data_IF_045905395231
#
_entry.id   IF_045905395231
#
_cell.length_a   1.000
_cell.length_b   1.000
_cell.length_c   1.000
_cell.angle_alpha   90.00
_cell.angle_beta   90.00
_cell.angle_gamma   90.00
#
_symmetry.space_group_name_H-M   'P 1'
#
loop_
_entity.id
_entity.type
_entity.pdbx_description
1 polymer ?
#
# COMPACT_ATOMS: atom_id res chain seq x y z
N UNK A 1 -30.71 15.06 13.43
CA UNK A 1 -30.54 13.70 12.58
C UNK A 1 -29.73 13.77 11.59
N UNK A 2 -28.41 13.95 12.23
CA UNK A 2 -27.17 13.55 11.13
C UNK A 2 -26.15 13.04 12.55
N UNK A 3 -25.42 11.81 12.88
CA UNK A 3 -24.90 11.55 13.09
C UNK A 3 -25.06 9.76 13.62
N UNK A 4 -24.78 8.87 12.53
CA UNK A 4 -24.65 7.50 12.41
C UNK A 4 -24.33 6.85 11.23
N UNK A 5 -23.20 7.09 10.94
CA UNK A 5 -22.71 6.11 9.85
C UNK A 5 -20.95 6.11 10.04
N UNK A 6 -20.35 6.93 11.18
CA UNK A 6 -18.85 6.68 11.01
C UNK A 6 -18.25 5.61 11.73
N UNK A 7 -18.58 4.81 12.30
CA UNK A 7 -18.17 3.41 13.48
C UNK A 7 -17.89 2.16 12.66
N UNK A 8 -18.86 2.09 11.45
CA UNK A 8 -18.65 0.15 10.70
C UNK A 8 -17.38 0.58 9.18
N UNK A 9 -16.78 1.25 9.22
CA UNK A 9 -16.21 1.09 8.19
C UNK A 9 -14.34 1.12 8.09
N UNK A 10 -14.24 1.22 9.91
CA UNK A 10 -12.79 1.18 9.96
C UNK A 10 -11.85 -0.25 10.31
N UNK A 11 -13.30 -1.11 9.72
CA UNK A 11 -12.34 -2.43 9.79
C UNK A 11 -11.81 -3.04 8.18
N UNK A 12 -12.29 -2.50 7.26
CA UNK A 12 -11.59 -2.97 5.76
C UNK A 12 -11.05 -2.22 5.48
N UNK A 13 -10.57 -0.72 5.65
CA UNK A 13 -9.94 0.01 5.29
C UNK A 13 -8.52 0.49 6.08
N UNK A 14 -7.73 -0.81 7.19
CA UNK A 14 -6.37 -0.54 7.12
C UNK A 14 -5.12 -0.37 6.17
N UNK A 15 -5.15 0.71 5.51
CA UNK A 15 -4.05 1.19 4.33
C UNK A 15 -3.18 1.87 5.18
N UNK A 16 -2.15 1.84 5.47
CA UNK A 16 -1.19 2.63 5.70
C UNK A 16 -1.02 3.70 6.40
N UNK A 17 -1.54 3.66 7.76
CA UNK A 17 -0.76 4.39 9.18
C UNK A 17 0.02 4.13 9.90
N UNK A 18 1.44 4.36 9.67
CA UNK A 18 2.28 4.10 11.15
C UNK A 18 1.89 5.32 11.95
N UNK A 19 0.96 4.93 13.03
CA UNK A 19 0.60 4.95 14.25
C UNK A 19 1.68 4.03 15.30
N UNK A 20 2.43 4.16 15.45
CA UNK A 20 3.14 4.16 16.93
C UNK A 20 1.97 4.42 18.49
N UNK A 21 1.81 3.69 18.94
CA UNK A 21 0.65 4.11 19.52
C UNK A 21 0.15 2.95 20.88
N UNK A 22 0.74 2.17 21.98
CA UNK A 22 0.10 1.47 22.41
C UNK A 22 -0.92 2.40 23.62
N UNK A 23 -2.65 2.07 23.11
CA UNK A 23 -3.82 2.77 23.71
C UNK A 23 -4.47 1.73 24.06
N UNK A 24 -4.55 1.11 25.20
CA UNK A 24 -6.31 0.75 25.71
C UNK A 24 -7.08 1.57 25.27
N UNK A 25 -8.12 1.13 25.14
CA UNK A 25 -9.48 1.79 25.00
C UNK A 25 -10.49 0.98 25.58
N UNK A 26 -10.84 0.98 26.80
CA UNK A 26 -11.88 0.67 27.93
C UNK A 26 -12.82 1.69 27.71
N UNK A 27 -14.27 1.82 27.24
CA UNK A 27 -15.13 2.58 27.42
C UNK A 27 -16.65 2.73 26.10
N UNK A 28 -17.07 1.62 26.67
CA UNK A 28 -18.92 1.54 26.85
C UNK A 28 -19.46 2.50 25.98
N UNK A 29 -20.59 1.92 25.57
CA UNK A 29 -22.08 2.12 25.05
C UNK A 29 -22.69 2.45 23.88
N UNK A 30 -22.80 1.98 23.23
CA UNK A 30 -24.41 1.62 22.61
C UNK A 30 -24.53 1.47 21.19
N UNK A 31 -25.94 1.06 20.44
CA UNK A 31 -27.07 0.71 21.12
C UNK A 31 -26.95 -0.97 20.69
N UNK A 32 -27.11 -1.99 21.66
CA UNK A 32 -27.51 -3.58 21.51
C UNK A 32 -28.71 -3.54 20.57
N UNK A 33 -28.29 -4.11 19.60
CA UNK A 33 -29.48 -5.11 18.94
C UNK A 33 -29.64 -6.33 19.64
N UNK A 34 -30.69 -6.85 20.31
CA UNK A 34 -30.84 -8.11 21.12
C UNK A 34 -31.67 -8.77 20.09
N UNK A 35 -29.74 -9.73 20.16
CA UNK A 35 -30.38 -11.38 19.67
C UNK A 35 -29.82 -12.12 21.27
N UNK A 36 -30.54 -12.33 21.82
CA UNK A 36 -30.47 -13.04 22.95
C UNK A 36 -30.39 -14.57 22.00
N UNK A 37 -29.47 -15.45 22.39
CA UNK A 37 -29.22 -16.69 22.81
C UNK A 37 -28.56 -16.72 23.97
N UNK A 38 -29.74 -17.41 24.96
CA UNK A 38 -28.96 -17.87 26.00
C UNK A 38 -28.15 -19.02 26.06
N UNK A 39 -26.65 -18.82 26.31
CA UNK A 39 -26.15 -19.65 26.15
C UNK A 39 -25.32 -19.99 27.57
N UNK A 40 -26.25 -21.31 27.82
CA UNK A 40 -25.86 -21.97 28.92
C UNK A 40 -24.47 -22.50 28.56
N UNK A 41 -23.46 -23.21 29.79
CA UNK A 41 -22.30 -24.09 28.89
C UNK A 41 -22.35 -24.83 28.38
N UNK A 42 -22.10 -24.84 27.21
CA UNK A 42 -22.52 -25.60 26.10
C UNK A 42 -20.87 -26.65 26.28
N UNK A 43 -20.95 -27.39 27.02
CA UNK A 43 -19.70 -28.72 26.51
C UNK A 43 -20.58 -29.41 25.44
N UNK A 44 -20.65 -28.41 24.41
CA UNK A 44 -20.87 -29.30 23.09
C UNK A 44 -19.17 -29.25 22.35
N UNK A 45 -19.18 -30.46 22.18
CA UNK A 45 -18.01 -31.28 21.81
C UNK A 45 -17.10 -29.65 20.81
N UNK A 46 -15.73 -29.27 21.00
CA UNK A 46 -15.88 -28.47 19.66
C UNK A 46 -15.41 -29.33 18.67
N UNK A 47 -15.62 -29.07 17.49
CA UNK A 47 -15.39 -29.22 15.96
C UNK A 47 -13.80 -29.16 15.71
N UNK A 48 -13.58 -30.64 15.66
CA UNK A 48 -12.24 -30.50 14.87
C UNK A 48 -11.72 -29.81 13.60
N UNK A 49 -10.77 -28.96 14.22
CA UNK A 49 -9.93 -28.10 13.59
C UNK A 49 -9.31 -28.93 12.08
N UNK A 50 -9.50 -28.77 10.61
CA UNK A 50 -8.97 -29.36 9.68
C UNK A 50 -9.02 -27.94 8.96
N UNK A 51 -7.83 -28.31 7.81
CA UNK A 51 -7.49 -27.68 6.64
C UNK A 51 -8.62 -27.56 5.85
N UNK A 52 -9.18 -27.05 5.21
CA UNK A 52 -10.79 -26.85 3.93
C UNK A 52 -9.78 -26.60 2.95
N UNK A 53 -9.54 -27.24 1.93
CA UNK A 53 -9.22 -27.20 1.30
C UNK A 53 -9.97 -27.91 -0.54
N UNK A 54 -10.56 -27.17 -1.29
CA UNK A 54 -11.44 -27.19 -2.28
C UNK A 54 -11.32 -26.79 -3.80
N UNK A 55 -10.61 -26.78 -4.57
CA UNK A 55 -9.99 -26.60 -5.39
C UNK A 55 -11.04 -26.68 -6.64
N UNK A 56 -11.69 -27.36 -6.64
CA UNK A 56 -13.23 -27.45 -7.47
C UNK A 56 -14.12 -26.36 -7.36
N UNK A 57 -14.13 -25.47 -6.24
CA UNK A 57 -14.77 -24.92 -5.72
C UNK A 57 -14.29 -23.26 -6.23
N UNK A 58 -13.16 -23.28 -6.73
CA UNK A 58 -12.19 -21.57 -6.70
C UNK A 58 -13.62 -20.44 -7.19
N UNK A 59 -14.48 -21.11 -8.63
CA UNK A 59 -15.37 -20.11 -9.11
C UNK A 59 -16.55 -19.88 -8.16
N UNK A 60 -16.75 -20.86 -7.18
CA UNK A 60 -18.18 -21.12 -6.60
C UNK A 60 -18.47 -19.79 -5.27
N UNK A 61 -19.19 -18.81 -6.00
CA UNK A 61 -19.83 -17.98 -4.95
C UNK A 61 -20.04 -18.36 -3.32
N UNK A 62 -19.36 -17.78 -2.49
CA UNK A 62 -19.61 -17.92 -0.92
C UNK A 62 -18.90 -18.90 -0.28
N UNK A 63 -17.83 -19.61 -1.70
CA UNK A 63 -16.82 -21.05 -1.03
C UNK A 63 -15.29 -20.37 -1.54
N UNK A 64 -15.60 -19.04 -1.47
CA UNK A 64 -14.11 -18.82 -2.02
C UNK A 64 -12.66 -18.74 -0.97
N UNK A 65 -13.24 -19.02 0.11
CA UNK A 65 -12.10 -19.26 1.20
C UNK A 65 -11.87 -21.04 1.93
N UNK A 66 -12.56 -21.63 0.32
CA UNK A 66 -12.60 -23.07 0.91
C UNK A 66 -11.04 -23.07 0.56
N UNK A 67 -10.73 -22.54 -0.62
CA UNK A 67 -9.52 -22.95 -1.43
C UNK A 67 -8.54 -21.60 -0.52
N UNK A 68 -7.26 -21.59 -0.15
CA UNK A 68 -6.34 -20.69 0.13
C UNK A 68 -6.33 -19.20 -0.66
N UNK A 69 -6.01 -18.24 -0.82
CA UNK A 69 -6.61 -16.90 -1.09
C UNK A 69 -4.56 -16.29 -0.47
N UNK A 70 -3.83 -15.63 -1.23
CA UNK A 70 -4.00 -15.42 -2.54
C UNK A 70 -3.14 -16.49 -3.11
N UNK A 71 -3.30 -16.94 -4.56
CA UNK A 71 -2.30 -17.90 -5.04
C UNK A 71 -2.46 -17.88 -6.74
N UNK A 72 -1.36 -18.14 -7.57
CA UNK A 72 -1.80 -18.36 -9.19
C UNK A 72 -2.85 -19.21 -9.62
N UNK A 73 -3.45 -19.45 -8.88
CA UNK A 73 -4.30 -20.42 -9.83
C UNK A 73 -6.16 -19.80 -9.11
N UNK A 74 -5.53 -18.53 -8.89
CA UNK A 74 -6.79 -17.68 -9.00
C UNK A 74 -6.42 -16.14 -9.61
N UNK A 75 -5.75 -16.56 -10.79
CA UNK A 75 -5.50 -15.40 -11.81
C UNK A 75 -5.93 -16.00 -13.17
N UNK A 76 -6.53 -14.47 -14.03
CA UNK A 76 -6.84 -14.97 -15.52
C UNK A 76 -5.69 -15.32 -16.41
N UNK A 77 -5.87 -15.74 -17.72
CA UNK A 77 -5.17 -15.47 -18.20
C UNK A 77 -3.67 -14.74 -18.60
N UNK A 78 -3.87 -13.34 -18.10
CA UNK A 78 -3.19 -12.31 -17.98
C UNK A 78 -2.64 -12.17 -16.70
N UNK A 79 -2.86 -13.20 -15.63
CA UNK A 79 -2.45 -12.97 -14.69
C UNK A 79 -2.97 -12.03 -13.79
N UNK A 80 -3.81 -11.82 -14.12
CA UNK A 80 -5.15 -10.80 -12.67
C UNK A 80 -5.70 -11.24 -12.01
N UNK A 81 -5.25 -10.95 -10.76
CA UNK A 81 -6.04 -11.78 -9.60
C UNK A 81 -7.68 -11.98 -9.98
N UNK A 82 -8.37 -13.28 -9.70
CA UNK A 82 -9.39 -13.45 -10.25
C UNK A 82 -10.56 -13.66 -8.84
N UNK A 83 -11.28 -12.47 -8.67
CA UNK A 83 -11.95 -12.43 -7.32
C UNK A 83 -13.56 -13.03 -7.76
N UNK A 84 -13.88 -14.24 -8.23
CA UNK A 84 -15.33 -14.24 -9.24
C UNK A 84 -16.16 -15.21 -7.79
N UNK A 85 -15.02 -16.15 -6.88
CA UNK A 85 -16.07 -16.35 -6.06
C UNK A 85 -16.24 -15.50 -4.81
N UNK A 86 -15.19 -14.77 -4.76
CA UNK A 86 -15.41 -13.90 -3.34
C UNK A 86 -17.03 -13.22 -2.53
N UNK A 87 -17.37 -12.64 -1.66
CA UNK A 87 -18.56 -12.60 -1.48
C UNK A 87 -19.15 -11.28 -1.97
N UNK A 88 -20.07 -11.89 -2.48
CA UNK A 88 -20.79 -10.82 -3.59
C UNK A 88 -21.01 -9.18 -2.09
N UNK A 89 -20.39 -8.58 -3.21
CA UNK A 89 -20.09 -7.46 -2.88
C UNK A 89 -21.01 -5.79 -3.08
N UNK A 90 -21.16 -5.03 -2.81
CA UNK A 90 -22.21 -3.75 -3.15
C UNK A 90 -21.38 -2.20 -3.16
N UNK A 91 -21.55 -1.37 -4.09
CA UNK A 91 -21.02 0.35 -4.24
C UNK A 91 -19.69 -0.47 -4.14
N UNK A 92 -18.52 0.72 -3.22
CA UNK A 92 -17.35 0.99 -3.32
C UNK A 92 -16.57 -0.70 -3.38
N UNK A 93 -17.07 -1.10 -2.55
CA UNK A 93 -16.70 -3.13 -2.51
C UNK A 93 -16.50 -3.95 -3.95
N UNK A 94 -17.62 -3.28 -4.30
CA UNK A 94 -17.64 -4.26 -6.13
C UNK A 94 -16.85 -3.36 -6.79
N UNK A 95 -17.01 -2.45 -6.69
CA UNK A 95 -16.03 -1.58 -7.55
C UNK A 95 -14.75 -1.47 -7.58
N UNK A 96 -13.79 -1.60 -6.01
CA UNK A 96 -12.58 -1.93 -6.16
C UNK A 96 -12.40 -3.72 -6.54
N UNK A 97 -13.05 -4.85 -6.13
CA UNK A 97 -13.51 -6.07 -6.49
C UNK A 97 -12.82 -5.79 -8.23
N UNK A 98 -13.81 -5.18 -8.87
CA UNK A 98 -13.32 -4.84 -10.46
C UNK A 98 -12.14 -4.26 -10.51
N UNK A 99 -11.79 -3.21 -9.88
CA UNK A 99 -10.00 -2.57 -10.49
C UNK A 99 -9.25 -3.78 -9.84
N UNK A 100 -8.93 -4.75 -9.41
CA UNK A 100 -7.80 -5.33 -8.41
C UNK A 100 -7.97 -6.36 -9.85
N UNK A 101 -9.36 -7.08 -10.50
CA UNK A 101 -9.36 -7.66 -11.71
C UNK A 101 -8.96 -7.45 -13.07
N UNK A 102 -8.83 -5.98 -13.47
CA UNK A 102 -8.23 -5.20 -14.85
C UNK A 102 -7.44 -4.68 -14.42
N UNK A 103 -6.92 -4.14 -13.32
CA UNK A 103 -5.59 -3.16 -13.45
C UNK A 103 -3.91 -3.46 -13.95
N UNK A 104 -4.02 -4.39 -13.01
CA UNK A 104 -2.56 -5.25 -12.49
C UNK A 104 -2.11 -6.67 -12.56
N UNK A 105 -1.41 -6.89 -13.14
CA UNK A 105 -0.91 -8.38 -12.73
C UNK A 105 -0.87 -9.09 -11.97
N UNK A 106 -0.49 -10.40 -11.09
CA UNK A 106 -0.09 -10.81 -9.90
C UNK A 106 -0.88 -9.90 -8.43
N UNK A 107 -0.46 -10.22 -7.59
CA UNK A 107 -0.87 -9.72 -6.01
C UNK A 107 -0.05 -8.52 -5.32
N UNK A 108 -0.90 -7.82 -4.10
CA UNK A 108 -0.47 -6.81 -4.18
C UNK A 108 0.74 -7.25 -3.30
N UNK A 109 1.77 -6.32 -2.99
CA UNK A 109 3.15 -6.26 -2.02
C UNK A 109 3.05 -6.46 -0.59
N UNK A 110 1.87 -6.24 -0.11
CA UNK A 110 1.53 -6.22 1.07
C UNK A 110 0.22 -7.29 1.25
N UNK A 111 -0.11 -8.46 0.81
CA UNK A 111 -1.27 -9.14 1.02
C UNK A 111 -0.95 -9.76 2.05
N UNK A 112 -2.05 -10.74 2.69
CA UNK A 112 -1.84 -11.53 3.59
C UNK A 112 -2.33 -13.00 2.38
N UNK A 113 -1.59 -14.01 3.55
CA UNK A 113 -2.51 -15.08 2.71
C UNK A 113 -3.73 -15.57 4.02
N UNK A 114 -4.35 -16.62 3.51
CA UNK A 114 -5.79 -17.08 4.43
C UNK A 114 -5.97 -18.71 3.53
N UNK A 115 -6.11 -18.64 4.85
CA UNK A 115 -5.88 -20.10 5.34
C UNK A 115 -8.00 -20.58 5.89
N UNK A 116 -8.23 -21.50 5.30
CA UNK A 116 -9.44 -21.75 6.33
C UNK A 116 -9.90 -22.70 7.18
N UNK A 117 -10.45 -23.22 8.37
CA UNK A 117 -10.74 -24.65 9.08
C UNK A 117 -11.52 -24.44 9.31
N UNK A 118 -12.04 -26.33 9.39
CA UNK A 118 -13.69 -26.87 9.62
C UNK A 118 -13.71 -25.93 11.03
N UNK A 119 -12.78 -25.81 11.77
CA UNK A 119 -13.04 -26.02 13.42
C UNK A 119 -11.82 -24.88 13.80
N UNK A 120 -12.18 -24.14 15.34
CA UNK A 120 -11.49 -23.33 15.91
C UNK A 120 -10.15 -24.07 16.13
N UNK A 121 -9.07 -22.94 16.26
CA UNK A 121 -7.62 -22.93 16.32
C UNK A 121 -7.56 -22.74 17.88
N UNK A 122 -6.60 -23.19 18.42
CA UNK A 122 -6.19 -22.77 19.89
C UNK A 122 -4.96 -21.31 19.52
N UNK A 123 -5.91 -19.94 19.94
CA UNK A 123 -5.35 -19.03 20.01
C UNK A 123 -3.09 -18.92 20.69
N UNK A 124 -3.48 -19.70 21.67
CA UNK A 124 -2.41 -19.57 22.64
C UNK A 124 -1.07 -19.98 22.20
N UNK A 125 -1.37 -21.05 20.87
CA UNK A 125 -0.68 -21.87 20.26
C UNK A 125 -0.33 -21.06 18.92
N UNK A 126 -0.52 -20.20 18.81
CA UNK A 126 -0.43 -19.54 17.51
C UNK A 126 0.99 -18.48 17.48
N UNK A 127 2.01 -18.08 17.03
CA UNK A 127 3.40 -17.49 16.91
C UNK A 127 2.84 -15.92 17.42
N UNK A 128 2.93 -15.63 18.35
CA UNK A 128 2.46 -14.05 18.75
C UNK A 128 3.92 -13.09 18.50
N UNK A 129 5.30 -13.63 18.16
CA UNK A 129 6.25 -12.46 17.44
C UNK A 129 6.39 -12.54 16.13
N UNK A 130 6.10 -11.59 15.67
CA UNK A 130 6.19 -11.71 14.12
C UNK A 130 7.22 -11.97 13.37
N UNK A 131 8.41 -12.18 14.65
CA UNK A 131 9.66 -12.92 13.56
C UNK A 131 9.86 -14.22 13.60
N UNK A 132 8.97 -14.85 14.54
CA UNK A 132 9.13 -16.24 14.31
C UNK A 132 9.03 -17.49 13.00
N UNK A 133 8.18 -16.32 12.44
CA UNK A 133 8.13 -17.37 10.88
C UNK A 133 9.59 -17.16 10.45
N UNK A 134 10.55 -16.13 10.41
CA UNK A 134 11.93 -16.02 10.09
C UNK A 134 12.60 -16.73 10.76
N UNK A 135 12.86 -16.33 11.86
CA UNK A 135 13.86 -16.79 12.56
C UNK A 135 13.69 -18.29 13.60
N UNK A 136 12.77 -19.23 14.01
CA UNK A 136 12.07 -19.73 14.49
C UNK A 136 11.94 -21.20 13.45
N UNK A 137 12.83 -22.12 13.86
CA UNK A 137 12.99 -23.38 12.55
C UNK A 137 11.99 -24.33 12.71
N UNK A 138 11.25 -24.17 14.11
CA UNK A 138 10.38 -25.12 14.37
C UNK A 138 8.53 -24.07 14.37
N UNK A 139 8.89 -23.06 13.46
CA UNK A 139 7.62 -22.62 13.43
C UNK A 139 6.52 -22.89 12.76
N UNK A 140 5.47 -23.43 12.57
CA UNK A 140 4.75 -23.92 12.30
C UNK A 140 3.73 -23.06 10.50
N UNK A 141 4.35 -21.63 10.80
CA UNK A 141 4.02 -20.97 9.42
C UNK A 141 5.35 -20.53 9.46
N UNK A 142 5.39 -20.46 7.50
CA UNK A 142 6.65 -19.85 7.10
C UNK A 142 6.36 -18.84 5.49
N UNK A 143 6.51 -17.76 5.29
CA UNK A 143 6.75 -17.28 4.26
C UNK A 143 8.26 -16.84 3.47
N UNK A 144 7.60 -18.05 2.48
CA UNK A 144 8.77 -17.97 1.65
C UNK A 144 9.33 -17.09 0.46
N UNK A 145 10.24 -16.76 0.01
CA UNK A 145 10.79 -16.24 -1.41
C UNK A 145 11.04 -17.88 -1.73
N UNK A 146 9.96 -18.13 -3.38
CA UNK A 146 10.19 -20.07 -4.02
C UNK A 146 10.64 -19.37 -5.35
N UNK A 147 11.03 -17.49 -5.90
CA UNK A 147 11.13 -17.25 -6.89
C UNK A 147 12.53 -18.00 -7.73
N UNK A 148 12.08 -19.49 -8.68
CA UNK A 148 13.35 -20.07 -9.21
C UNK A 148 14.71 -18.89 -9.53
N UNK A 149 14.62 -17.55 -9.78
CA UNK A 149 15.76 -16.69 -10.40
C UNK A 149 15.96 -15.81 -9.32
N UNK A 150 15.37 -16.36 -8.36
CA UNK A 150 15.42 -14.72 -6.72
C UNK A 150 16.94 -15.23 -6.46
N UNK A 151 17.41 -14.46 -6.16
CA UNK A 151 18.51 -14.44 -5.71
C UNK A 151 18.82 -14.75 -4.06
N UNK A 152 17.53 -14.72 -3.77
CA UNK A 152 17.09 -14.76 -2.14
C UNK A 152 16.20 -15.99 -2.27
N UNK A 153 16.39 -17.04 -2.91
CA UNK A 153 15.48 -18.04 -3.11
C UNK A 153 15.79 -18.67 -1.84
N UNK A 154 14.07 -19.59 -1.08
CA UNK A 154 14.71 -19.98 0.37
C UNK A 154 14.25 -18.96 1.59
N UNK A 155 14.28 -17.47 1.62
CA UNK A 155 14.57 -16.86 2.40
C UNK A 155 13.19 -16.85 2.80
N UNK A 156 13.29 -16.87 3.76
CA UNK A 156 11.83 -16.53 5.21
C UNK A 156 11.64 -15.04 5.27
N UNK A 157 10.61 -14.56 5.57
CA UNK A 157 10.00 -13.59 5.60
C UNK A 157 9.71 -13.33 7.27
N UNK A 158 9.61 -12.51 7.94
CA UNK A 158 8.78 -12.16 9.30
C UNK A 158 7.68 -11.55 8.79
N UNK A 159 6.28 -12.27 9.53
CA UNK A 159 4.92 -12.23 9.25
C UNK A 159 4.50 -12.44 11.05
N UNK A 160 3.01 -11.73 10.28
CA UNK A 160 2.11 -11.62 11.63
C UNK A 160 1.09 -12.67 11.23
N UNK A 161 0.83 -13.56 12.34
CA UNK A 161 -0.46 -15.09 12.08
C UNK A 161 -1.19 -14.24 12.96
N UNK A 162 -2.52 -14.63 12.24
CA UNK A 162 -3.58 -14.83 13.27
C UNK A 162 -4.60 -15.28 13.06
N UNK A 163 -5.30 -15.52 14.09
CA UNK A 163 -6.62 -16.54 14.00
C UNK A 163 -7.84 -15.43 13.92
N UNK A 164 -8.44 -15.77 12.84
CA UNK A 164 -10.30 -15.21 13.27
C UNK A 164 -11.32 -16.44 13.22
N UNK A 165 -12.07 -16.37 14.35
CA UNK A 165 -12.67 -17.54 14.75
C UNK A 165 -14.26 -17.09 14.00
N UNK A 166 -14.31 -15.74 14.26
CA UNK A 166 -15.86 -15.61 13.52
C UNK A 166 -15.86 -14.75 12.32
N UNK A 167 -17.24 -15.16 11.59
CA UNK A 167 -17.34 -14.67 10.60
C UNK A 167 -17.10 -13.30 10.12
N UNK A 168 -17.26 -12.70 8.82
CA UNK A 168 -17.91 -11.47 8.66
C UNK A 168 -18.73 -11.38 7.37
N UNK A 169 -19.33 -10.31 6.80
CA UNK A 169 -19.72 -10.15 5.56
C UNK A 169 -18.68 -10.53 4.57
N UNK A 170 -17.32 -10.56 4.86
CA UNK A 170 -16.26 -10.61 3.54
C UNK A 170 -15.35 -11.54 3.77
N UNK A 171 -15.52 -12.39 5.09
CA UNK A 171 -14.54 -13.15 5.86
C UNK A 171 -15.18 -15.11 6.33
N UNK A 172 -14.72 -15.18 5.84
CA UNK A 172 -15.14 -16.91 6.47
C UNK A 172 -14.75 -16.71 7.47
N UNK A 173 -15.74 -17.66 8.82
CA UNK A 173 -15.19 -18.37 10.18
C UNK A 173 -14.32 -19.35 9.99
N UNK A 174 -12.95 -19.48 11.13
CA UNK A 174 -12.00 -20.23 11.57
C UNK A 174 -11.06 -19.97 10.65
N UNK A 175 -10.12 -18.48 10.01
CA UNK A 175 -9.53 -18.22 8.93
C UNK A 175 -7.91 -18.15 9.95
N UNK A 176 -7.39 -18.39 9.24
CA UNK A 176 -5.72 -18.25 9.37
C UNK A 176 -5.28 -17.09 8.92
N UNK A 177 -4.86 -16.23 9.31
CA UNK A 177 -4.01 -14.64 8.42
C UNK A 177 -2.70 -14.60 8.52
N UNK A 178 -2.03 -14.72 7.62
CA UNK A 178 -0.11 -14.38 7.12
C UNK A 178 -0.36 -13.14 6.60
N UNK A 179 0.51 -12.45 7.57
CA UNK A 179 0.62 -11.42 6.47
C UNK A 179 2.18 -10.88 6.72
N UNK A 180 3.01 -10.39 5.58
CA UNK A 180 4.42 -9.77 6.30
C UNK A 180 4.41 -8.22 7.14
N UNK A 181 5.26 -8.57 7.77
CA UNK A 181 5.71 -7.48 8.81
C UNK A 181 5.39 -6.25 7.83
N UNK A 182 5.15 -4.74 8.04
CA UNK A 182 4.97 -3.77 7.34
C UNK A 182 6.56 -2.91 7.59
N UNK A 183 7.01 -3.10 6.19
CA UNK A 183 8.07 -2.49 5.21
C UNK A 183 9.16 -3.66 5.10
N UNK A 184 8.88 -4.77 5.81
CA UNK A 184 9.51 -6.13 5.21
C UNK A 184 8.26 -7.06 4.61
N UNK A 185 8.49 -6.26 3.45
CA UNK A 185 7.59 -7.20 2.18
C UNK A 185 8.14 -8.32 1.24
N UNK A 186 6.76 -8.13 0.55
CA UNK A 186 7.38 -9.21 -0.60
C UNK A 186 8.07 -8.12 -1.51
N UNK A 187 9.14 -8.49 -2.58
CA UNK A 187 9.63 -7.88 -3.81
C UNK A 187 8.66 -8.31 -5.00
N UNK A 188 8.43 -6.94 -5.57
CA UNK A 188 7.69 -7.14 -7.33
C UNK A 188 8.19 -8.33 -7.77
N UNK A 189 7.46 -8.80 -8.70
CA UNK A 189 7.81 -9.60 -9.35
C UNK A 189 8.01 -10.99 -9.05
N UNK A 190 8.05 -11.33 -8.12
CA UNK A 190 8.51 -12.89 -7.42
C UNK A 190 7.60 -13.29 -7.04
N UNK A 191 8.15 -14.74 -7.07
CA UNK A 191 7.09 -15.70 -6.33
C UNK A 191 7.45 -15.98 -5.14
N UNK A 192 6.27 -16.10 -4.25
CA UNK A 192 6.52 -16.52 -3.02
C UNK A 192 5.00 -17.73 -2.52
N UNK A 193 5.36 -18.29 -1.42
CA UNK A 193 4.81 -19.26 -0.83
C UNK A 193 4.39 -19.33 0.71
N UNK A 194 3.23 -18.97 1.38
CA UNK A 194 2.80 -19.06 2.52
C UNK A 194 2.65 -20.57 2.64
N UNK A 195 3.32 -21.27 3.89
CA UNK A 195 3.34 -22.88 4.29
C UNK A 195 3.37 -22.86 5.58
N UNK A 196 2.14 -23.83 5.55
CA UNK A 196 1.78 -24.31 6.91
C UNK A 196 2.01 -25.66 7.31
N UNK A 197 3.23 -26.15 8.33
CA UNK A 197 3.82 -27.32 8.76
C UNK A 197 2.74 -27.91 9.41
N UNK A 198 3.55 -28.95 10.33
CA UNK A 198 2.98 -29.86 11.23
C UNK A 198 3.44 -28.56 12.49
N UNK A 199 1.86 -28.51 13.59
CA UNK A 199 2.09 -27.75 15.18
C UNK A 199 1.09 -27.17 15.24
N UNK A 200 0.26 -26.91 14.40
CA UNK A 200 -1.03 -26.05 14.47
C UNK A 200 -1.90 -26.92 15.16
N UNK A 201 -2.96 -26.37 16.14
CA UNK A 201 -3.63 -27.26 17.02
C UNK A 201 -5.59 -26.99 17.18
N UNK A 202 -6.04 -27.21 16.81
CA UNK A 202 -7.37 -27.15 17.50
C UNK A 202 -7.51 -26.65 18.62
N UNK A 203 -8.88 -25.72 19.22
CA UNK A 203 -9.41 -25.71 20.63
C UNK A 203 -9.50 -26.86 21.51
N UNK A 204 -9.46 -28.08 21.01
CA UNK A 204 -9.67 -29.16 21.32
C UNK A 204 -8.45 -30.10 21.66
N UNK A 205 -7.26 -29.59 21.37
CA UNK A 205 -5.77 -29.56 21.64
C UNK A 205 -5.46 -30.85 20.46
N UNK A 206 -6.17 -30.75 19.67
CA UNK A 206 -5.74 -32.13 18.21
C UNK A 206 -5.40 -31.44 17.25
N UNK A 207 -3.86 -32.19 16.69
CA UNK A 207 -3.36 -31.69 15.58
C UNK A 207 -4.46 -31.51 14.59
N UNK A 208 -4.04 -29.86 13.84
CA UNK A 208 -4.57 -29.68 12.59
C UNK A 208 -4.32 -30.58 11.56
N UNK A 209 -4.96 -31.30 10.94
CA UNK A 209 -5.01 -32.21 9.46
C UNK A 209 -4.74 -31.01 8.61
N UNK A 210 -4.24 -31.64 7.20
CA UNK A 210 -4.29 -31.44 5.91
C UNK A 210 -5.66 -31.73 5.36
N UNK A 211 -6.21 -31.45 4.30
CA UNK A 211 -7.40 -31.53 3.86
C UNK A 211 -7.00 -32.94 3.13
N UNK A 212 -8.10 -33.88 2.58
CA UNK A 212 -7.82 -35.08 2.40
C UNK A 212 -7.14 -34.86 0.64
N UNK A 213 -7.93 -33.82 0.37
CA UNK A 213 -7.96 -33.31 -0.84
C UNK A 213 -6.67 -32.77 -1.29
N UNK A 214 -5.79 -32.17 -0.44
CA UNK A 214 -4.55 -31.60 -0.28
C UNK A 214 -3.66 -32.55 -0.13
N UNK A 215 -3.73 -33.63 0.70
CA UNK A 215 -2.73 -34.87 0.78
C UNK A 215 -2.87 -35.66 -0.47
N UNK A 216 -3.68 -35.64 -1.29
CA UNK A 216 -3.94 -36.33 -2.33
C UNK A 216 -2.88 -35.70 -3.58
N UNK A 217 -2.85 -34.31 -3.63
CA UNK A 217 -1.76 -33.55 -4.30
C UNK A 217 -0.21 -34.04 -3.82
N UNK A 218 0.06 -34.30 -2.77
CA UNK A 218 1.54 -35.04 -2.54
C UNK A 218 1.43 -36.36 -2.98
N UNK A 219 0.59 -37.05 -3.93
CA UNK A 219 0.80 -38.66 -4.13
C UNK A 219 0.55 -38.45 -5.70
N UNK A 220 0.08 -37.22 -6.18
CA UNK A 220 -0.13 -36.82 -7.93
C UNK A 220 -1.52 -35.72 -7.82
N UNK A 221 -1.50 -35.15 -8.76
CA UNK A 221 -3.06 -34.59 -8.96
C UNK A 221 -2.68 -34.24 -10.53
N UNK A 222 -4.11 -34.23 -11.01
CA UNK A 222 -4.43 -33.77 -12.44
C UNK A 222 -4.66 -32.57 -12.83
N UNK A 223 -4.58 -32.05 -13.92
CA UNK A 223 -4.91 -30.73 -14.30
C UNK A 223 -3.42 -29.90 -14.09
N UNK A 224 -4.28 -28.23 -14.19
CA UNK A 224 -3.33 -26.85 -13.09
C UNK A 224 -3.42 -27.20 -11.99
N UNK A 225 -4.13 -27.62 -10.94
CA UNK A 225 -4.27 -27.68 -10.03
C UNK A 225 -2.93 -28.91 -9.27
N UNK A 226 -2.64 -29.89 -10.01
CA UNK A 226 -1.63 -31.05 -10.01
C UNK A 226 -0.36 -30.33 -10.13
N UNK A 227 -0.25 -29.69 -11.52
CA UNK A 227 1.00 -29.55 -11.74
C UNK A 227 1.36 -28.05 -10.76
N UNK A 228 0.61 -27.27 -10.56
CA UNK A 228 0.89 -26.03 -9.96
C UNK A 228 1.48 -26.40 -8.31
N UNK A 229 0.94 -27.51 -7.76
CA UNK A 229 1.27 -28.41 -6.36
C UNK A 229 2.19 -28.86 -6.50
N UNK A 230 2.83 -29.43 -7.96
CA UNK A 230 3.84 -30.69 -7.99
C UNK A 230 4.97 -29.84 -7.92
N UNK A 231 4.93 -28.83 -9.07
CA UNK A 231 6.31 -27.35 -8.20
C UNK A 231 6.42 -27.26 -7.58
N UNK A 232 4.84 -26.92 -6.77
CA UNK A 232 5.46 -26.10 -5.36
C UNK A 232 6.05 -27.46 -4.18
N UNK A 233 5.68 -28.42 -3.99
CA UNK A 233 6.09 -29.24 -3.41
C UNK A 233 7.75 -29.81 -3.96
N UNK A 234 8.14 -30.05 -5.05
CA UNK A 234 9.51 -29.61 -5.78
C UNK A 234 10.17 -28.44 -4.86
N UNK A 235 9.84 -27.30 -5.23
CA UNK A 235 10.46 -26.20 -4.65
C UNK A 235 10.83 -26.57 -3.15
N UNK A 236 9.84 -26.88 -2.49
CA UNK A 236 9.92 -26.68 -1.03
C UNK A 236 11.21 -27.81 -0.64
N UNK A 237 10.53 -29.10 -1.36
CA UNK A 237 11.53 -30.24 -0.69
C UNK A 237 13.62 -29.71 -1.07
N UNK A 238 13.35 -29.14 -2.27
CA UNK A 238 14.53 -28.22 -2.72
C UNK A 238 15.04 -27.22 -1.67
N UNK A 239 14.37 -26.67 -1.00
CA UNK A 239 14.97 -25.81 0.19
C UNK A 239 14.07 -26.47 1.40
N UNK A 240 14.12 -27.99 1.72
CA UNK A 240 14.47 -28.84 2.83
C UNK A 240 13.09 -28.64 3.22
N UNK A 241 12.28 -28.35 2.91
CA UNK A 241 10.59 -28.83 3.60
C UNK A 241 10.00 -30.14 3.08
N UNK A 242 10.22 -31.22 3.74
CA UNK A 242 9.61 -32.46 3.24
C UNK A 242 8.31 -32.34 3.00
N UNK A 243 8.00 -32.66 2.05
CA UNK A 243 6.03 -32.67 1.56
C UNK A 243 5.56 -33.20 2.30
N UNK A 244 5.59 -33.79 3.23
CA UNK A 244 5.02 -34.86 4.25
C UNK A 244 4.79 -34.25 5.45
N UNK A 245 5.61 -32.64 5.63
CA UNK A 245 5.45 -32.10 6.76
C UNK A 245 4.38 -30.78 6.82
N UNK A 246 3.75 -30.74 5.26
CA UNK A 246 3.07 -29.64 4.99
C UNK A 246 1.74 -30.18 4.93
N UNK A 247 0.94 -29.08 5.63
CA UNK A 247 -0.29 -29.05 5.90
C UNK A 247 -1.15 -28.62 5.60
N UNK A 248 -1.04 -27.26 4.62
CA UNK A 248 -1.50 -26.51 3.92
C UNK A 248 -0.41 -25.44 3.13
N UNK A 249 -0.52 -25.33 1.66
CA UNK A 249 0.55 -24.25 1.27
C UNK A 249 -0.07 -23.28 0.33
N UNK A 250 0.08 -21.98 -0.56
CA UNK A 250 -0.58 -21.50 -1.55
C UNK A 250 0.81 -20.57 -1.55
N UNK A 251 0.93 -20.68 -3.21
CA UNK A 251 1.88 -20.09 -3.78
C UNK A 251 1.46 -19.04 -4.78
N UNK A 252 2.07 -17.99 -4.84
CA UNK A 252 1.39 -16.49 -6.00
C UNK A 252 2.53 -15.11 -6.20
N UNK A 253 2.37 -14.52 -7.20
CA UNK A 253 3.43 -13.93 -7.74
C UNK A 253 2.62 -12.44 -7.93
N UNK A 254 3.83 -11.66 -7.07
CA UNK A 254 3.38 -10.47 -6.76
C UNK A 254 3.54 -9.72 -7.89
N UNK A 255 2.61 -8.63 -7.78
CA UNK A 255 2.46 -7.33 -8.94
C UNK A 255 3.59 -6.89 -9.11
N UNK A 256 4.43 -5.65 -9.93
CA UNK A 256 5.27 -4.66 -9.98
C UNK A 256 4.63 -3.78 -9.92
N UNK A 257 4.01 -2.97 -8.77
CA UNK A 257 3.85 -1.53 -9.05
C UNK A 257 4.47 0.17 -9.73
N UNK A 258 5.83 -0.48 -9.53
CA UNK A 258 6.91 0.02 -10.01
C UNK A 258 7.05 -0.01 -11.02
N UNK A 259 6.71 -0.83 -12.02
CA UNK A 259 6.69 -0.26 -13.49
C UNK A 259 6.26 0.76 -13.82
N UNK A 260 5.16 1.16 -13.58
CA UNK A 260 4.25 2.62 -14.05
C UNK A 260 5.20 3.56 -13.79
N UNK A 261 5.55 3.62 -12.45
CA UNK A 261 6.32 5.02 -11.69
C UNK A 261 7.21 4.81 -12.59
N UNK A 262 8.28 4.22 -13.00
CA UNK A 262 9.55 4.28 -13.96
C UNK A 262 8.65 4.90 -15.03
N UNK A 263 7.97 4.14 -15.71
CA UNK A 263 7.05 4.92 -16.82
C UNK A 263 7.03 6.20 -16.91
N UNK A 264 6.12 6.94 -15.27
CA UNK A 264 5.99 8.11 -15.23
C UNK A 264 7.60 8.95 -15.41
N UNK A 265 8.22 8.27 -14.68
CA UNK A 265 9.39 8.95 -14.57
C UNK A 265 10.52 9.13 -15.81
N UNK A 266 10.58 8.01 -16.84
CA UNK A 266 10.92 8.45 -17.90
C UNK A 266 10.27 9.67 -18.88
N UNK A 267 9.16 9.13 -18.68
CA UNK A 267 8.35 10.47 -19.61
C UNK A 267 8.32 11.90 -18.86
N UNK A 268 8.72 12.24 -17.61
CA UNK A 268 8.70 13.40 -17.00
C UNK A 268 9.98 13.91 -17.12
N UNK A 269 10.99 13.14 -17.68
CA UNK A 269 12.54 13.20 -17.36
C UNK A 269 12.86 13.60 -19.01
N UNK A 270 11.89 13.09 -19.74
CA UNK A 270 11.89 13.93 -21.56
C UNK A 270 11.59 14.92 -21.86
N UNK A 271 10.57 15.24 -20.32
CA UNK A 271 10.27 16.79 -21.15
C UNK A 271 11.26 17.86 -20.77
N UNK A 272 10.88 19.19 -21.17
CA UNK A 272 11.28 20.25 -20.82
C UNK A 272 10.86 20.79 -19.85
N UNK A 273 12.07 21.47 -19.24
CA UNK A 273 12.03 22.21 -18.14
C UNK A 273 10.74 23.32 -17.81
N UNK A 274 9.71 23.34 -17.02
CA UNK A 274 8.59 24.21 -16.95
C UNK A 274 9.64 26.25 -16.54
N UNK A 275 9.67 26.84 -17.32
CA UNK A 275 9.76 28.25 -16.15
C UNK A 275 8.77 28.94 -15.17
N UNK A 276 9.95 29.30 -14.48
CA UNK A 276 8.86 29.79 -12.51
C UNK A 276 8.76 31.31 -13.06
N UNK A 277 7.86 31.04 -13.16
CA UNK A 277 7.12 33.01 -12.98
C UNK A 277 6.04 33.35 -11.67
N UNK A 278 6.39 34.88 -11.92
CA UNK A 278 4.90 35.05 -11.15
C UNK A 278 5.74 35.58 -9.71
N UNK A 279 7.20 35.49 -9.51
CA UNK A 279 7.87 35.64 -7.79
C UNK A 279 7.71 36.78 -7.35
N UNK A 280 7.18 36.98 -6.05
CA UNK A 280 6.67 37.84 -5.31
C UNK A 280 7.29 36.95 -3.64
N UNK A 281 7.57 38.71 -2.94
CA UNK A 281 8.01 38.51 -1.81
C UNK A 281 6.35 38.64 -0.66
N UNK A 282 6.42 37.41 -0.11
CA UNK A 282 5.51 37.46 0.93
C UNK A 282 5.49 37.76 2.03
N UNK A 283 7.32 37.84 2.50
CA UNK A 283 7.25 38.42 4.06
C UNK A 283 9.12 38.37 4.20
N UNK A 284 9.31 39.48 4.68
CA UNK A 284 10.81 39.54 5.18
C UNK A 284 10.96 40.10 6.22
N UNK A 285 11.53 38.54 7.29
CA UNK A 285 11.77 38.61 8.83
C UNK A 285 13.21 38.64 8.70
N UNK A 286 13.35 38.99 10.33
CA UNK A 286 15.07 38.85 10.30
C UNK A 286 15.84 37.97 9.91
N UNK A 287 15.85 36.01 9.74
CA UNK A 287 16.46 35.32 9.79
C UNK A 287 15.80 35.05 8.62
N UNK A 288 15.19 35.12 7.59
CA UNK A 288 14.29 34.38 6.18
C UNK A 288 13.13 35.60 5.79
N UNK A 289 13.49 35.23 4.42
CA UNK A 289 12.32 35.75 3.46
C UNK A 289 12.07 34.67 2.55
N UNK A 290 10.20 35.01 2.57
CA UNK A 290 9.65 34.22 2.37
C UNK A 290 9.23 34.65 0.57
N UNK A 291 9.37 33.74 -0.28
CA UNK A 291 8.30 33.67 -1.66
C UNK A 291 8.08 33.17 -1.98
N UNK A 292 7.20 33.57 -3.10
CA UNK A 292 6.30 32.92 -3.67
C UNK A 292 6.70 32.49 -5.12
N UNK A 293 6.04 31.74 -6.26
CA UNK A 293 6.23 31.56 -7.35
C UNK A 293 5.42 30.33 -8.06
N UNK A 294 5.06 30.85 -9.58
CA UNK A 294 3.90 29.23 -9.79
C UNK A 294 5.03 28.61 -11.43
N UNK A 295 4.60 27.63 -11.71
CA UNK A 295 5.20 26.77 -12.90
C UNK A 295 3.98 26.24 -13.28
N UNK A 296 4.13 25.20 -14.53
CA UNK A 296 3.17 24.60 -14.84
C UNK A 296 4.03 22.73 -14.95
N UNK A 297 2.80 22.34 -13.82
CA UNK A 297 3.49 20.69 -14.52
C UNK A 297 2.57 19.58 -15.23
N UNK A 298 3.11 18.42 -15.22
CA UNK A 298 2.52 17.93 -16.11
C UNK A 298 1.93 16.67 -15.32
N UNK A 299 0.42 17.29 -15.22
CA UNK A 299 -0.55 16.23 -14.51
C UNK A 299 -0.96 15.47 -15.82
N UNK A 300 -0.60 13.54 -15.25
CA UNK A 300 -1.61 12.55 -15.91
C UNK A 300 -2.35 11.69 -15.76
N UNK A 301 -3.27 12.55 -14.95
CA UNK A 301 -4.69 11.85 -14.02
C UNK A 301 -5.50 12.60 -15.34
N UNK A 302 -6.41 11.30 -15.92
CA UNK A 302 -7.42 11.58 -16.30
C UNK A 302 -8.82 12.03 -16.01
N UNK A 303 -9.44 12.30 -16.17
CA UNK A 303 -10.46 13.40 -15.91
C UNK A 303 -10.52 15.05 -15.17
N UNK A 304 -11.66 15.10 -14.11
CA UNK A 304 -11.25 16.71 -13.51
C UNK A 304 -11.56 16.70 -12.42
N UNK A 305 -10.68 17.21 -11.45
CA UNK A 305 -10.54 16.91 -9.98
C UNK A 305 -11.96 17.84 -9.74
N UNK A 306 -12.38 17.09 -8.53
CA UNK A 306 -11.97 16.03 -7.42
C UNK A 306 -12.01 14.99 -7.79
N UNK A 307 -12.48 14.26 -9.19
CA UNK A 307 -12.49 12.78 -9.09
C UNK A 307 -13.07 12.50 -8.69
N UNK A 308 -14.15 12.53 -8.08
CA UNK A 308 -15.55 12.16 -7.41
C UNK A 308 -16.45 10.63 -8.19
N UNK A 309 -16.17 10.65 -9.53
CA UNK A 309 -16.66 9.09 -10.34
C UNK A 309 -15.57 8.37 -9.83
N UNK A 310 -16.05 7.50 -10.15
CA UNK A 310 -15.63 6.06 -9.79
C UNK A 310 -14.90 5.95 -11.23
N UNK A 311 -13.27 5.56 -11.40
CA UNK A 311 -12.78 5.21 -12.19
C UNK A 311 -12.25 6.73 -13.06
N UNK A 312 -12.39 7.67 -12.84
CA UNK A 312 -11.67 8.69 -13.16
C UNK A 312 -10.66 9.43 -12.25
N UNK A 313 -9.46 10.21 -12.52
CA UNK A 313 -8.36 10.31 -12.15
C UNK A 313 -7.26 8.84 -11.95
N UNK A 314 -7.55 8.09 -13.20
CA UNK A 314 -6.66 7.23 -13.19
C UNK A 314 -5.49 7.49 -13.67
N UNK A 315 -4.30 7.25 -13.92
CA UNK A 315 -2.86 7.37 -14.29
C UNK A 315 -2.87 6.16 -15.59
N UNK A 316 -3.16 6.45 -16.83
CA UNK A 316 -2.68 5.32 -17.77
C UNK A 316 -1.72 5.59 -18.52
N UNK A 317 -1.36 4.23 -19.25
CA UNK A 317 -0.09 3.78 -19.81
C UNK A 317 -0.19 3.27 -21.43
N UNK A 318 -0.27 3.87 -21.91
CA UNK A 318 -0.28 3.02 -24.20
C UNK A 318 0.94 1.99 -23.96
N UNK A 319 0.66 1.07 -24.53
CA UNK A 319 1.42 -0.41 -25.38
C UNK A 319 2.75 0.48 -25.21
N UNK A 320 3.24 1.66 -25.34
CA UNK A 320 4.31 1.60 -25.76
C UNK A 320 5.40 2.44 -24.29
N UNK A 321 4.55 2.32 -23.25
CA UNK A 321 4.89 3.12 -21.91
C UNK A 321 4.58 4.72 -21.56
N UNK A 322 3.89 5.41 -22.64
CA UNK A 322 3.86 6.89 -22.73
C UNK A 322 2.33 6.70 -22.13
N UNK A 323 2.16 7.97 -21.12
CA UNK A 323 0.96 8.12 -20.63
C UNK A 323 0.26 8.50 -21.59
N UNK A 324 -1.27 8.46 -21.41
CA UNK A 324 -2.65 8.08 -22.09
C UNK A 324 -2.74 9.87 -22.31
N UNK A 325 -2.96 10.00 -20.70
CA UNK A 325 -3.14 11.81 -20.63
C UNK A 325 -1.55 12.52 -19.65
N UNK A 326 -1.71 13.76 -20.57
CA UNK A 326 -0.70 14.99 -20.00
C UNK A 326 -1.48 16.37 -20.36
N UNK A 327 -1.53 16.70 -19.35
CA UNK A 327 -2.37 18.13 -18.89
C UNK A 327 -1.20 19.05 -18.24
N UNK A 328 -0.95 20.20 -18.49
CA UNK A 328 -0.49 21.47 -18.08
C UNK A 328 -1.33 22.06 -16.78
N UNK A 329 -0.97 22.22 -15.91
CA UNK A 329 -1.39 22.75 -14.48
C UNK A 329 -0.50 23.61 -13.98
N UNK A 330 -1.01 24.54 -13.73
CA UNK A 330 -0.47 25.38 -12.78
C UNK A 330 -0.35 24.90 -11.03
N UNK A 331 1.44 25.05 -10.44
CA UNK A 331 1.39 24.38 -8.93
C UNK A 331 1.93 25.73 -8.41
N UNK A 332 1.58 26.27 -7.17
CA UNK A 332 2.64 27.25 -6.91
C UNK A 332 3.23 26.68 -6.22
N UNK A 333 4.46 27.56 -5.55
CA UNK A 333 5.30 27.18 -4.50
C UNK A 333 5.74 28.13 -3.86
N UNK A 334 6.16 28.06 -2.43
CA UNK A 334 6.35 29.13 -0.96
C UNK A 334 8.48 28.90 -1.42
N UNK A 335 8.70 29.57 -1.02
CA UNK A 335 10.38 29.23 -0.84
C UNK A 335 10.31 29.99 0.90
N UNK A 336 11.60 29.10 1.80
CA UNK A 336 12.08 30.19 2.96
C UNK A 336 13.68 30.04 2.62
N UNK A 337 13.93 31.37 3.01
CA UNK A 337 15.17 31.81 2.10
C UNK A 337 15.75 32.02 3.44
N UNK A 338 16.72 31.72 3.88
CA UNK A 338 18.11 32.54 4.89
C UNK A 338 18.36 33.92 4.37
N UNK A 339 18.54 35.12 4.89
CA UNK A 339 19.22 36.08 5.12
C UNK A 339 20.29 36.24 5.39
N UNK A 340 21.04 35.56 5.45
CA UNK A 340 22.27 34.64 5.43
C UNK A 340 23.39 35.12 4.13
N UNK A 341 24.41 35.48 4.23
CA UNK A 341 24.74 35.63 2.85
C UNK A 341 24.73 33.63 2.34
N UNK A 342 24.35 33.15 1.00
CA UNK A 342 24.83 31.62 0.67
C UNK A 342 26.46 31.56 0.57
N UNK A 343 26.58 30.54 0.73
CA UNK A 343 28.03 29.84 0.20
C UNK A 343 28.05 30.38 -1.62
N UNK A 344 29.18 29.74 -2.07
CA UNK A 344 29.43 30.15 -3.24
C UNK A 344 28.46 29.05 -4.36
N UNK A 345 28.28 28.22 -3.85
CA UNK A 345 27.38 26.71 -4.62
C UNK A 345 26.25 27.32 -4.44
N UNK A 346 25.20 28.22 -3.37
CA UNK A 346 24.55 28.62 -3.07
C UNK A 346 23.88 27.97 -1.94
N UNK A 347 22.77 28.57 -1.17
CA UNK A 347 21.22 28.07 -0.52
C UNK A 347 21.52 26.38 -0.68
N UNK A 348 21.67 25.41 0.20
CA UNK A 348 21.05 23.92 0.30
C UNK A 348 19.59 24.17 0.77
N UNK A 349 19.12 23.29 -0.46
CA UNK A 349 17.14 23.50 -0.14
C UNK A 349 17.03 21.96 0.53
N UNK A 350 15.94 22.14 1.36
CA UNK A 350 15.28 20.90 1.21
C UNK A 350 13.84 21.16 0.70
N UNK A 351 13.35 20.24 0.09
CA UNK A 351 12.47 19.85 -0.67
C UNK A 351 11.05 19.72 0.68
N UNK A 352 10.12 20.11 0.35
CA UNK A 352 8.86 19.69 1.63
C UNK A 352 7.62 19.06 1.19
N UNK A 353 7.10 18.17 1.51
CA UNK A 353 5.86 17.68 1.26
C UNK A 353 4.98 18.02 1.98
N UNK A 354 3.76 18.70 2.42
CA UNK A 354 3.12 18.83 3.15
C UNK A 354 2.29 17.47 3.66
N UNK A 355 1.83 17.58 4.82
CA UNK A 355 0.67 16.39 5.01
C UNK A 355 -0.74 17.15 4.36
N UNK A 356 -1.71 16.36 4.47
CA UNK A 356 -3.17 16.40 3.81
C UNK A 356 -4.25 17.68 4.21
N UNK A 357 -5.08 18.59 3.37
CA UNK A 357 -5.14 19.62 3.67
C UNK A 357 -4.07 20.86 3.98
N UNK A 358 -2.78 20.47 3.63
CA UNK A 358 -1.73 21.60 3.48
C UNK A 358 -1.75 22.49 1.83
N UNK A 359 -0.70 23.55 1.71
CA UNK A 359 -0.38 23.73 0.50
C UNK A 359 1.08 24.20 0.65
N UNK A 360 1.70 25.19 -0.26
CA UNK A 360 2.88 25.17 -0.65
C UNK A 360 3.28 26.60 0.21
N UNK A 361 2.60 27.21 1.00
CA UNK A 361 2.88 27.29 2.56
C UNK A 361 3.27 27.48 3.64
N UNK A 362 2.93 25.96 3.74
CA UNK A 362 2.40 25.00 5.27
C UNK A 362 3.73 25.07 5.72
N UNK A 363 4.88 24.24 5.45
CA UNK A 363 6.33 24.73 5.36
C UNK A 363 6.86 25.58 6.36
N UNK A 364 6.23 27.35 6.14
CA UNK A 364 6.49 28.46 6.74
C UNK A 364 6.05 28.47 8.66
N UNK A 365 5.10 27.40 8.48
CA UNK A 365 4.61 27.75 10.05
C UNK A 365 5.19 26.10 10.57
N UNK A 366 5.92 25.13 10.05
CA UNK A 366 6.45 24.26 10.46
C UNK A 366 8.12 24.14 10.17
N UNK A 367 8.90 23.30 10.07
CA UNK A 367 9.99 23.29 9.56
C UNK A 367 10.98 24.26 8.62
N UNK A 368 10.18 24.76 8.17
CA UNK A 368 10.64 25.59 6.75
C UNK A 368 11.34 26.95 7.34
N UNK A 369 10.86 27.60 8.15
CA UNK A 369 11.66 28.85 8.48
C UNK A 369 12.51 28.54 9.39
N UNK A 370 12.39 27.54 9.86
CA UNK A 370 13.60 26.95 11.23
C UNK A 370 14.89 26.41 10.66
N UNK A 371 14.68 25.68 9.31
CA UNK A 371 15.65 25.96 8.76
C UNK A 371 16.35 26.43 7.84
N UNK A 372 15.53 27.41 7.45
CA UNK A 372 15.95 29.03 6.75
C UNK A 372 17.33 29.44 7.66
N UNK A 373 16.82 29.47 8.97
CA UNK A 373 17.61 30.30 10.34
C UNK A 373 19.07 29.38 10.47
N UNK A 374 19.17 28.15 10.10
CA UNK A 374 20.33 27.78 10.00
C UNK A 374 21.25 27.64 8.84
N UNK A 375 20.56 28.46 7.70
CA UNK A 375 21.33 28.26 6.40
C UNK A 375 20.43 27.76 5.74
N UNK A 376 19.51 26.92 5.73
CA UNK A 376 19.07 25.87 4.72
C UNK A 376 18.03 26.35 4.30
N UNK A 377 17.64 26.54 2.90
CA UNK A 377 16.31 27.34 1.94
C UNK A 377 14.98 25.93 2.48
N UNK A 378 14.55 26.49 2.51
CA UNK A 378 13.16 25.28 2.08
C UNK A 378 11.83 26.01 0.87
N UNK A 379 11.61 24.80 0.23
CA UNK A 379 10.73 24.68 -0.91
C UNK A 379 9.87 23.62 -0.60
N UNK A 380 8.42 24.40 -0.42
CA UNK A 380 7.15 24.34 -0.54
C UNK A 380 6.26 24.23 -1.60
N UNK A 381 5.37 22.97 -2.02
CA UNK A 381 4.43 23.18 -3.48
C UNK A 381 3.08 22.86 -3.20
N UNK A 382 2.19 22.69 -3.93
CA UNK A 382 1.13 22.61 -4.03
C UNK A 382 0.85 20.91 -4.21
N UNK A 383 0.77 19.89 -3.62
CA UNK A 383 0.55 18.59 -3.93
C UNK A 383 -0.71 18.18 -5.03
N UNK A 384 -0.77 17.21 -5.62
CA UNK A 384 -2.07 16.99 -6.65
C UNK A 384 -3.20 17.01 -5.48
N UNK A 385 -4.25 17.40 -5.75
CA UNK A 385 -5.22 17.63 -5.24
C UNK A 385 -5.46 18.65 -4.39
N UNK A 386 -4.52 19.66 -4.68
CA UNK A 386 -4.40 20.69 -3.85
C UNK A 386 -4.38 21.91 -4.65
N UNK A 387 -4.57 23.44 -4.01
CA UNK A 387 -4.53 24.72 -4.37
C UNK A 387 -5.95 24.22 -6.48
N UNK A 388 -4.89 24.95 -7.45
CA UNK A 388 -5.78 25.13 -8.56
C UNK A 388 -6.23 23.86 -8.86
N UNK A 389 -5.47 22.67 -8.53
CA UNK A 389 -6.14 20.78 -8.98
C UNK A 389 -7.01 20.82 -7.98
N UNK A 390 -7.28 21.61 -7.06
CA UNK A 390 -8.69 21.30 -6.04
C UNK A 390 -9.59 22.26 -5.95
N UNK A 391 -10.35 22.54 -6.73
CA UNK A 391 -11.21 23.96 -6.94
C UNK A 391 -12.81 23.62 -5.67
N UNK A 392 -12.48 22.30 -5.38
CA UNK A 392 -13.61 21.99 -4.55
C UNK A 392 -13.24 21.64 -3.10
N UNK A 393 -12.10 21.93 -2.50
CA UNK A 393 -11.67 21.43 -1.04
C UNK A 393 -11.76 20.41 -0.44
N UNK A 394 -11.70 18.88 -1.77
CA UNK A 394 -11.65 17.62 -1.35
C UNK A 394 -10.41 17.28 -0.84
N UNK A 395 -9.94 16.32 -0.05
CA UNK A 395 -8.76 15.85 0.53
C UNK A 395 -8.77 14.49 -0.08
N UNK A 396 -7.60 13.72 0.32
CA UNK A 396 -7.32 12.04 0.00
C UNK A 396 -8.25 11.54 0.69
N UNK A 397 -8.67 11.84 2.07
CA UNK A 397 -9.47 11.34 3.03
C UNK A 397 -10.81 10.69 2.53
N UNK A 398 -11.32 11.96 2.00
CA UNK A 398 -12.60 12.24 0.90
C UNK A 398 -12.38 10.74 -0.24
N UNK A 399 -11.22 11.08 -0.93
CA UNK A 399 -11.40 10.30 -2.49
C UNK A 399 -11.59 8.65 -1.70
N UNK A 400 -10.30 8.58 -0.50
CA UNK A 400 -10.58 7.20 -0.20
C UNK A 400 -11.44 6.54 -0.03
N UNK A 401 -12.74 7.46 0.49
CA UNK A 401 -14.36 6.51 0.27
C UNK A 401 -14.96 6.64 -0.61
N UNK A 402 -14.83 8.12 -1.66
CA UNK A 402 -15.77 8.40 -2.80
C UNK A 402 -14.88 7.44 -3.86
N UNK A 403 -13.61 7.24 -4.33
CA UNK A 403 -13.20 7.07 -5.40
C UNK A 403 -11.52 6.87 -5.35
N UNK A 404 -11.45 5.37 -4.25
CA UNK A 404 -9.93 4.75 -4.04
C UNK A 404 -8.33 5.07 -5.27
N UNK A 405 -9.01 4.78 -6.59
CA UNK A 405 -8.15 4.93 -7.62
C UNK A 405 -7.71 6.47 -7.63
N UNK A 406 -8.46 7.71 -7.49
CA UNK A 406 -8.02 8.80 -7.52
C UNK A 406 -7.15 9.29 -6.37
N UNK A 407 -7.81 8.54 -5.47
CA UNK A 407 -6.46 8.76 -3.79
C UNK A 407 -5.36 7.82 -3.86
N UNK A 408 -4.96 6.89 -4.85
CA UNK A 408 -3.68 6.19 -5.22
C UNK A 408 -2.99 7.11 -5.85
N UNK A 409 -4.30 7.40 -6.92
CA UNK A 409 -3.36 8.56 -8.06
C UNK A 409 -2.93 9.83 -7.62
N UNK A 410 -3.68 10.68 -7.13
CA UNK A 410 -3.07 11.78 -6.47
C UNK A 410 -1.42 11.41 -6.06
N UNK A 411 -1.47 10.14 -5.32
CA UNK A 411 -0.33 10.43 -4.35
C UNK A 411 1.03 10.11 -5.87
N UNK A 412 0.37 9.02 -5.90
CA UNK A 412 1.80 9.41 -7.61
C UNK A 412 2.04 10.26 -8.49
N UNK A 413 0.96 11.54 -8.61
CA UNK A 413 1.14 12.30 -9.31
C UNK A 413 1.44 13.56 -8.48
N UNK A 414 1.59 13.30 -7.31
CA UNK A 414 2.51 13.92 -6.62
C UNK A 414 4.20 13.58 -6.73
N UNK A 415 4.04 12.39 -6.70
CA UNK A 415 5.79 11.79 -7.05
C UNK A 415 5.86 12.09 -8.03
N UNK A 416 4.78 12.03 -9.38
CA UNK A 416 5.31 13.19 -10.93
C UNK A 416 6.21 14.39 -10.35
N UNK A 417 5.51 15.18 -9.62
CA UNK A 417 5.16 16.60 -9.85
C UNK A 417 6.96 16.99 -8.86
N UNK A 418 7.12 15.89 -8.01
CA UNK A 418 7.89 15.92 -6.85
C UNK A 418 9.30 15.41 -7.92
N UNK A 419 9.71 14.28 -9.03
CA UNK A 419 10.73 14.46 -9.62
C UNK A 419 10.69 15.91 -10.86
N UNK A 420 9.81 16.20 -11.16
CA UNK A 420 10.07 17.23 -12.09
C UNK A 420 10.69 18.16 -11.35
N UNK A 421 9.94 18.75 -10.01
CA UNK A 421 10.70 19.73 -8.97
C UNK A 421 12.10 19.65 -8.74
N UNK A 422 12.59 18.14 -8.51
CA UNK A 422 13.94 18.48 -7.91
C UNK A 422 14.47 18.25 -9.54
N UNK A 423 14.46 17.77 -10.79
CA UNK A 423 15.05 18.60 -11.94
C UNK A 423 15.29 20.06 -12.19
N UNK A 424 13.95 20.93 -11.82
CA UNK A 424 14.15 22.21 -11.90
C UNK A 424 14.73 22.85 -11.08
N UNK A 425 15.44 22.46 -9.71
CA UNK A 425 16.47 22.39 -8.32
C UNK A 425 17.53 22.50 -8.96
N UNK A 426 17.56 21.35 -9.38
CA UNK A 426 18.76 21.18 -9.90
C UNK A 426 19.65 21.77 -11.47
N UNK A 427 18.65 22.46 -12.27
CA UNK A 427 19.18 23.46 -12.99
C UNK A 427 19.03 24.87 -12.97
N UNK A 428 18.76 25.16 -11.69
CA UNK A 428 18.85 26.35 -10.97
C UNK A 428 17.25 27.25 -11.48
N UNK A 429 16.52 26.37 -11.58
CA UNK A 429 14.98 26.81 -12.31
C UNK A 429 14.36 28.02 -11.05
N UNK A 430 14.73 27.76 -9.78
CA UNK A 430 14.10 28.64 -8.47
C UNK A 430 15.06 29.69 -8.22
N UNK A 431 16.20 29.72 -8.88
CA UNK A 431 17.55 30.92 -8.39
C UNK A 431 16.82 32.63 -8.74
N UNK A 432 16.47 32.99 -7.53
CA UNK A 432 16.08 34.33 -7.65
C UNK A 432 16.86 35.44 -8.23
N UNK A 433 16.24 36.25 -9.06
CA UNK A 433 16.73 36.92 -10.36
C UNK A 433 16.96 38.36 -9.13
N UNK A 434 18.06 38.89 -9.26
CA UNK A 434 18.37 40.35 -8.55
C UNK A 434 17.11 41.22 -8.49
N UNK A 435 16.29 41.22 -9.80
CA UNK A 435 14.49 42.18 -9.81
C UNK A 435 13.94 41.79 -8.71
N UNK A 436 14.06 40.10 -8.24
CA UNK A 436 13.16 39.64 -7.33
C UNK A 436 13.29 40.41 -5.59
N UNK A 437 15.18 39.48 -5.54
CA UNK A 437 15.65 39.77 -4.47
C UNK A 437 15.60 41.59 -4.09
N UNK A 438 15.53 42.27 -4.75
CA UNK A 438 16.24 43.65 -4.66
C UNK A 438 17.60 43.90 -4.64
N UNK A 439 18.32 43.38 -5.17
CA UNK A 439 19.87 43.21 -5.05
C UNK A 439 20.50 42.56 -6.01
N UNK A 440 21.49 41.66 -5.61
CA UNK A 440 22.28 40.26 -6.33
C UNK A 440 21.42 39.31 -6.25
N UNK A 441 21.00 38.71 -7.53
CA UNK A 441 20.93 37.44 -7.76
C UNK A 441 20.90 36.54 -6.98
N UNK A 442 20.48 35.32 -6.00
CA UNK A 442 20.26 34.20 -4.76
C UNK A 442 20.24 32.85 -5.76
N UNK A 443 21.10 32.17 -5.46
CA UNK A 443 21.14 30.81 -6.02
C UNK A 443 20.96 29.81 -5.25
N UNK A 444 20.66 28.72 -5.61
CA UNK A 444 20.59 27.19 -4.76
C UNK A 444 21.39 26.31 -4.97
N UNK A 445 21.99 26.01 -4.16
CA UNK A 445 22.86 24.64 -4.48
C UNK A 445 22.15 23.30 -5.23
N UNK A 446 22.42 22.90 -6.44
CA UNK A 446 21.94 21.56 -7.09
C UNK A 446 22.19 20.12 -6.32
N UNK A 447 23.02 20.14 -5.68
CA UNK A 447 22.86 18.99 -4.66
C UNK A 447 23.70 19.17 -3.13
N UNK A 448 23.48 18.98 -2.33
CA UNK A 448 22.12 18.07 -1.79
C UNK A 448 21.16 18.51 -2.06
N UNK A 449 20.02 18.27 -3.07
CA UNK A 449 18.31 18.26 -2.79
C UNK A 449 18.17 17.38 -1.73
N UNK A 450 17.63 18.26 -0.20
CA UNK A 450 17.25 17.10 0.85
C UNK A 450 16.07 16.93 0.60
N UNK A 451 15.18 16.17 0.94
CA UNK A 451 13.46 15.97 1.26
C UNK A 451 13.41 15.71 2.56
N UNK A 452 12.42 16.32 2.75
CA UNK A 452 11.88 16.20 4.66
C UNK A 452 9.94 16.13 4.04
N UNK A 453 8.78 15.34 4.77
CA UNK A 453 7.87 15.48 4.68
C UNK A 453 7.03 15.09 6.06
N UNK A 454 5.56 15.51 6.14
CA UNK A 454 4.97 15.33 7.08
C UNK A 454 3.60 14.63 6.61
N UNK A 455 2.87 13.15 7.61
CA UNK A 455 2.05 12.93 7.13
C UNK A 455 1.98 12.38 6.17
N UNK A 456 0.84 12.40 4.77
CA UNK A 456 1.09 12.32 3.34
C UNK A 456 2.04 12.81 3.00
N UNK A 457 2.74 13.55 2.90
CA UNK A 457 4.00 14.41 2.27
C UNK A 457 5.27 13.82 2.92
N UNK A 458 4.89 12.81 4.16
CA UNK A 458 6.12 11.69 4.14
C UNK A 458 6.05 10.59 3.40
N UNK A 459 5.20 9.71 3.14
CA UNK A 459 4.43 8.71 2.07
C UNK A 459 5.06 8.95 0.70
N UNK A 460 4.63 10.22 0.00
CA UNK A 460 5.34 10.63 -1.02
C UNK A 460 6.92 11.12 -0.97
#
# INVERSE_FOLDING_TARGET
>A
MRALGAAALGACLSVCLPACGVATLEGDAGPRADAGVDAGPADAGLSPAGFVFAPEALDEPGRFYDFPFPSDLRTDARGHPDLSGFPRARGLIADAIAIVEAERPGFSPITGAYFRFSGPLDPERLPTDPAAPRDDPECPVLLLDIDPDSPELGRRLPGYVRFQAQATRFWASNTLVVRPVPGIGYHPGRRYAVVVREGLRGADGQPAPAAPAFEALKEGGDGEVGAHYAALFETLEGLGFPRAEVRAATAFTISDPAVEMDQARVFVHAQPLPEVTGWRVLASLPNVTRYEATFETYDLMDGAPPFMEFGSGTIRFAPDGTPATVARRPVRVGLSVPTTPAAPEGHPVVLYGHGTGGDHQTHFRHEGDELASIGAAALGFEAALHGARNPGGFDVGTLVVANPIAARETVRQTVVDMMLLYRMLAAGAFDLPASVTGGEPLRFAPEPVLYMGHSQGGQE
#
